data_IF_450310868848
#
_entry.id   IF_450310868848
#
_cell.length_a   1.000
_cell.length_b   1.000
_cell.length_c   1.000
_cell.angle_alpha   90.00
_cell.angle_beta   90.00
_cell.angle_gamma   90.00
#
_symmetry.space_group_name_H-M   'P 1'
#
loop_
_entity.id
_entity.type
_entity.pdbx_description
1 polymer ?
#
# COMPACT_ATOMS: atom_id res chain seq x y z
N UNK A 1 -34.07 -42.58 -2.32
CA UNK A 1 -33.12 -43.26 -2.53
C UNK A 1 -32.42 -42.75 -1.11
N UNK A 2 -33.30 -42.66 0.03
CA UNK A 2 -32.15 -42.46 1.31
C UNK A 2 -32.56 -44.10 2.27
N UNK A 3 -33.75 -44.58 1.84
CA UNK A 3 -33.61 -45.71 2.90
C UNK A 3 -32.82 -47.17 2.74
N UNK A 4 -31.99 -47.11 1.97
CA UNK A 4 -30.90 -48.27 1.85
C UNK A 4 -29.30 -47.85 2.36
N UNK A 5 -29.65 -46.72 3.35
CA UNK A 5 -27.74 -47.10 4.23
C UNK A 5 -27.91 -47.70 5.45
N UNK A 6 -27.08 -48.76 5.50
CA UNK A 6 -26.91 -49.36 6.55
C UNK A 6 -26.67 -48.35 7.83
N UNK A 7 -27.20 -48.81 8.88
CA UNK A 7 -27.19 -47.75 10.60
C UNK A 7 -26.04 -47.10 10.61
N UNK A 8 -24.96 -48.35 10.43
CA UNK A 8 -23.80 -47.95 10.69
C UNK A 8 -22.63 -46.69 9.75
N UNK A 9 -23.03 -46.36 8.86
CA UNK A 9 -22.86 -45.50 7.80
C UNK A 9 -23.51 -44.35 7.81
N UNK A 10 -24.49 -44.59 8.77
CA UNK A 10 -25.55 -42.95 8.99
C UNK A 10 -24.88 -42.54 10.07
N UNK A 11 -24.08 -43.32 11.17
CA UNK A 11 -23.14 -42.86 12.31
C UNK A 11 -22.30 -42.25 12.37
N UNK A 12 -21.30 -42.85 11.68
CA UNK A 12 -20.02 -42.44 10.95
C UNK A 12 -20.22 -41.40 10.12
N UNK A 13 -21.04 -41.19 8.98
CA UNK A 13 -20.97 -39.83 8.19
C UNK A 13 -21.56 -38.64 9.51
N UNK A 14 -22.39 -38.86 10.19
CA UNK A 14 -22.65 -37.76 11.22
C UNK A 14 -21.75 -37.42 11.99
N UNK A 15 -20.22 -38.12 12.71
CA UNK A 15 -19.46 -37.84 13.13
C UNK A 15 -18.52 -37.45 12.01
N UNK A 16 -18.14 -38.16 11.21
CA UNK A 16 -17.47 -37.35 10.18
C UNK A 16 -18.03 -35.83 9.49
N UNK A 17 -19.02 -35.33 9.68
CA UNK A 17 -20.16 -34.37 9.01
C UNK A 17 -19.01 -33.17 10.47
N UNK A 18 -19.51 -33.69 11.56
CA UNK A 18 -19.36 -32.99 12.92
C UNK A 18 -17.77 -32.79 13.00
N UNK A 19 -17.09 -33.26 12.35
CA UNK A 19 -15.34 -32.95 12.76
C UNK A 19 -15.19 -32.41 11.62
N UNK A 20 -15.62 -32.46 10.27
CA UNK A 20 -15.68 -31.31 9.35
C UNK A 20 -16.27 -30.16 9.35
N UNK A 21 -17.02 -29.73 10.23
CA UNK A 21 -17.53 -28.76 10.38
C UNK A 21 -16.71 -28.03 11.51
N UNK A 22 -16.64 -28.69 12.68
CA UNK A 22 -15.55 -28.35 13.89
C UNK A 22 -14.12 -28.13 13.24
N UNK A 23 -14.03 -28.35 12.60
CA UNK A 23 -11.98 -28.06 12.01
C UNK A 23 -12.74 -26.55 10.66
N UNK A 24 -13.46 -26.61 10.40
CA UNK A 24 -14.01 -25.62 9.25
C UNK A 24 -13.86 -24.27 10.29
N UNK A 25 -14.72 -24.55 11.84
CA UNK A 25 -14.70 -23.27 12.64
C UNK A 25 -13.62 -22.92 13.02
N UNK A 26 -13.00 -23.93 13.33
CA UNK A 26 -11.25 -23.75 13.88
C UNK A 26 -10.90 -22.66 13.07
N UNK A 27 -10.24 -23.75 11.77
CA UNK A 27 -9.62 -22.75 10.41
C UNK A 27 -10.02 -21.43 10.18
N UNK A 28 -11.03 -21.16 10.08
CA UNK A 28 -11.98 -19.68 9.74
C UNK A 28 -11.31 -18.79 11.17
N UNK A 29 -11.82 -19.43 12.52
CA UNK A 29 -11.15 -18.33 13.54
C UNK A 29 -9.54 -18.37 13.47
N UNK A 30 -8.46 -19.37 13.19
CA UNK A 30 -7.22 -18.96 13.21
C UNK A 30 -7.17 -17.84 12.14
N UNK A 31 -7.58 -18.09 10.71
CA UNK A 31 -7.72 -17.43 9.74
C UNK A 31 -7.45 -15.72 9.65
N UNK A 32 -8.65 -16.09 10.62
CA UNK A 32 -8.88 -14.14 11.05
C UNK A 32 -7.94 -13.68 12.12
N UNK A 33 -7.75 -14.52 13.07
CA UNK A 33 -6.63 -13.93 13.94
C UNK A 33 -5.59 -13.74 13.58
N UNK A 34 -4.98 -14.56 12.63
CA UNK A 34 -3.87 -14.48 12.11
C UNK A 34 -3.62 -13.13 11.23
N UNK A 35 -4.86 -12.95 9.90
CA UNK A 35 -4.85 -11.73 9.20
C UNK A 35 -5.37 -10.15 10.27
N UNK A 36 -5.56 -10.38 11.01
CA UNK A 36 -5.60 -8.88 12.27
C UNK A 36 -3.98 -8.99 13.11
N UNK A 37 -3.60 -9.84 12.89
CA UNK A 37 -1.95 -9.96 13.86
C UNK A 37 -0.56 -9.60 12.84
N UNK A 38 -1.00 -10.13 11.28
CA UNK A 38 -0.13 -9.74 10.52
C UNK A 38 -0.65 -8.26 9.94
N UNK A 39 -1.68 -7.56 9.80
CA UNK A 39 -1.94 -6.12 9.75
C UNK A 39 -1.69 -5.12 10.67
N UNK A 40 -1.70 -5.66 12.25
CA UNK A 40 -1.09 -5.09 13.34
C UNK A 40 0.50 -4.90 12.80
N UNK A 41 0.68 -5.80 12.94
CA UNK A 41 2.23 -5.95 12.59
C UNK A 41 3.32 -5.25 11.65
N UNK A 42 2.35 -5.36 10.18
CA UNK A 42 2.72 -4.42 9.07
C UNK A 42 2.58 -3.05 9.90
N UNK A 43 1.44 -2.30 9.69
CA UNK A 43 0.89 -0.93 9.99
C UNK A 43 2.18 -0.68 11.25
N UNK A 44 2.80 -1.22 12.26
CA UNK A 44 3.58 -0.81 13.65
C UNK A 44 4.77 -0.57 13.02
N UNK A 45 5.57 -1.36 12.00
CA UNK A 45 6.15 -1.24 10.65
C UNK A 45 6.42 -0.12 9.84
N UNK A 46 5.61 0.05 9.20
CA UNK A 46 5.14 0.80 8.16
C UNK A 46 5.21 2.71 9.04
N UNK A 47 4.44 2.58 10.78
CA UNK A 47 4.13 3.65 11.24
C UNK A 47 6.03 4.13 11.63
N UNK A 48 6.51 3.34 11.72
CA UNK A 48 7.74 3.16 12.50
C UNK A 48 9.20 3.75 11.82
N UNK A 49 9.16 3.68 10.27
CA UNK A 49 9.74 4.01 8.91
C UNK A 49 9.54 4.98 8.40
N UNK A 50 8.48 5.48 8.72
CA UNK A 50 7.42 6.70 8.67
C UNK A 50 8.46 7.67 9.02
N UNK A 51 8.65 7.40 10.61
CA UNK A 51 9.08 8.59 11.69
C UNK A 51 10.35 8.41 11.62
N UNK A 52 10.87 7.61 11.27
CA UNK A 52 12.17 7.45 10.88
C UNK A 52 12.88 8.07 9.90
N UNK A 53 12.23 8.56 8.62
CA UNK A 53 12.56 9.04 7.81
C UNK A 53 12.29 10.61 7.68
N UNK A 54 11.04 11.08 8.24
CA UNK A 54 10.45 12.01 8.78
C UNK A 54 11.89 12.91 9.90
N UNK A 55 12.47 12.10 10.58
CA UNK A 55 13.02 12.72 12.05
C UNK A 55 14.46 12.80 10.97
N UNK A 56 14.76 11.76 10.11
CA UNK A 56 16.26 12.16 9.04
C UNK A 56 16.13 13.53 8.54
N UNK A 57 15.02 13.50 7.96
CA UNK A 57 14.37 14.81 7.02
C UNK A 57 14.34 15.59 7.76
N UNK A 58 14.04 16.09 8.96
CA UNK A 58 14.18 17.19 10.20
C UNK A 58 15.72 17.41 10.11
N UNK A 59 16.77 16.59 10.48
CA UNK A 59 18.12 16.29 10.81
C UNK A 59 18.91 17.22 9.48
N UNK A 60 18.03 17.27 8.27
CA UNK A 60 18.92 16.96 6.91
C UNK A 60 18.09 18.82 6.42
N UNK A 61 17.41 20.28 6.86
CA UNK A 61 16.58 20.70 6.57
C UNK A 61 16.95 22.07 6.19
N UNK A 62 18.79 21.99 5.40
CA UNK A 62 19.75 22.63 5.18
C UNK A 62 18.94 22.79 3.78
N UNK A 63 18.69 21.50 2.91
CA UNK A 63 19.37 21.42 1.64
C UNK A 63 17.97 21.18 0.77
N UNK A 64 17.27 21.87 0.36
CA UNK A 64 16.54 21.72 -0.91
C UNK A 64 16.89 21.21 -2.20
N UNK A 65 18.46 20.21 -1.96
CA UNK A 65 18.85 19.72 -3.53
C UNK A 65 18.66 18.20 -3.19
N UNK A 66 17.58 17.39 -2.10
CA UNK A 66 17.27 15.68 -2.24
C UNK A 66 16.93 15.76 -3.84
N UNK A 67 16.00 16.71 -4.19
CA UNK A 67 15.17 16.14 -4.99
C UNK A 67 15.93 16.33 -6.89
N UNK A 68 16.84 16.92 -6.82
CA UNK A 68 17.87 17.12 -8.27
C UNK A 68 19.05 15.72 -8.33
N UNK A 69 19.00 14.79 -7.25
CA UNK A 69 19.57 13.56 -7.69
C UNK A 69 18.89 12.30 -7.98
N UNK A 70 17.64 12.21 -9.24
CA UNK A 70 17.39 10.97 -9.62
C UNK A 70 17.77 9.66 -9.04
N UNK A 71 19.00 9.47 -8.54
CA UNK A 71 19.64 8.46 -7.97
C UNK A 71 19.42 7.97 -6.77
N UNK A 72 18.83 9.39 -5.62
CA UNK A 72 19.05 9.19 -3.87
C UNK A 72 17.59 8.52 -4.10
N UNK A 73 16.81 8.78 -4.85
CA UNK A 73 14.96 8.31 -5.00
C UNK A 73 15.18 6.99 -5.43
N UNK A 74 15.65 6.95 -6.61
CA UNK A 74 15.95 5.33 -7.15
C UNK A 74 16.44 4.75 -5.57
N UNK A 75 17.27 4.49 -4.95
CA UNK A 75 18.06 3.77 -3.95
C UNK A 75 16.73 3.48 -2.96
N UNK A 76 16.80 4.88 -2.27
CA UNK A 76 15.76 5.04 -1.23
C UNK A 76 14.68 3.90 -1.57
N UNK A 77 13.73 3.94 -2.74
CA UNK A 77 12.54 3.09 -3.30
C UNK A 77 13.16 1.88 -3.65
N UNK A 78 14.31 1.43 -4.04
CA UNK A 78 14.92 0.33 -4.07
C UNK A 78 15.02 -0.83 -2.76
N UNK A 79 15.29 0.29 -1.79
CA UNK A 79 15.69 -0.18 0.00
C UNK A 79 14.21 -0.70 0.20
N UNK A 80 13.37 0.34 0.37
CA UNK A 80 12.31 0.02 0.84
C UNK A 80 11.53 -0.98 0.37
N UNK A 81 11.41 -1.12 -1.09
CA UNK A 81 10.45 -2.54 -1.61
C UNK A 81 11.54 -3.83 -1.82
N UNK A 82 12.82 -3.40 -1.47
CA UNK A 82 13.98 -4.67 -0.85
C UNK A 82 14.22 -5.20 -2.31
N UNK A 83 14.45 -4.57 -3.11
CA UNK A 83 14.44 -5.17 -4.44
C UNK A 83 13.79 -6.46 -5.27
N UNK A 84 12.44 -6.56 -4.49
CA UNK A 84 11.29 -6.95 -4.99
C UNK A 84 10.51 -6.57 -6.54
N UNK A 85 10.97 -6.94 -7.23
CA UNK A 85 11.15 -6.68 -8.89
C UNK A 85 9.89 -6.59 -9.49
N UNK A 86 8.58 -7.36 -8.39
CA UNK A 86 7.56 -7.81 -8.86
C UNK A 86 6.22 -6.16 -8.63
N UNK A 87 6.67 -5.08 -7.58
CA UNK A 87 6.20 -4.49 -7.60
C UNK A 87 7.19 -3.23 -8.63
N UNK A 88 6.55 -2.33 -9.18
CA UNK A 88 6.61 -1.43 -10.25
C UNK A 88 6.84 -0.06 -9.52
N UNK A 89 7.44 -0.10 -8.35
CA UNK A 89 7.24 1.01 -7.49
C UNK A 89 8.09 2.58 -8.53
N UNK A 90 6.96 3.36 -8.83
CA UNK A 90 7.52 4.77 -9.09
C UNK A 90 7.63 5.60 -7.82
N UNK A 91 8.52 7.32 -8.34
CA UNK A 91 8.22 8.17 -7.46
C UNK A 91 7.75 9.66 -8.43
N UNK A 92 6.90 10.46 -8.47
CA UNK A 92 7.06 11.69 -8.76
C UNK A 92 6.94 12.53 -8.27
N UNK A 93 7.27 13.69 -8.68
CA UNK A 93 6.81 14.65 -8.24
C UNK A 93 6.12 15.48 -8.58
N UNK A 94 4.68 16.07 -8.60
CA UNK A 94 4.18 17.02 -9.51
C UNK A 94 3.21 18.29 -8.53
N UNK A 95 3.54 19.34 -9.54
CA UNK A 95 2.54 20.51 -8.98
C UNK A 95 1.33 20.23 -8.99
N UNK A 96 0.77 21.35 -8.60
CA UNK A 96 -0.61 21.88 -8.22
C UNK A 96 -1.60 21.86 -9.79
N UNK A 97 -0.40 22.37 -10.63
CA UNK A 97 -0.90 21.85 -12.04
C UNK A 97 -0.97 20.69 -13.13
N UNK A 98 -0.46 19.84 -12.24
CA UNK A 98 -0.20 18.35 -12.70
C UNK A 98 0.93 18.25 -13.39
N UNK A 99 1.88 19.55 -13.29
CA UNK A 99 2.99 19.14 -14.18
C UNK A 99 3.82 18.57 -13.61
N UNK A 100 5.17 17.64 -13.80
CA UNK A 100 5.69 16.56 -13.37
C UNK A 100 6.95 17.65 -13.52
N UNK A 101 7.74 17.81 -12.48
CA UNK A 101 8.82 18.49 -11.77
C UNK A 101 10.21 17.25 -11.82
N UNK A 102 10.04 16.08 -11.41
CA UNK A 102 10.91 15.35 -11.55
C UNK A 102 10.31 13.76 -11.63
N UNK A 103 10.65 12.60 -11.49
CA UNK A 103 9.95 11.62 -11.88
C UNK A 103 11.24 10.45 -11.90
N UNK A 104 11.19 8.96 -11.66
CA UNK A 104 11.68 7.69 -11.53
C UNK A 104 11.86 7.24 -12.86
N UNK A 105 12.64 6.62 -13.31
CA UNK A 105 13.01 5.95 -14.73
C UNK A 105 11.96 4.99 -14.73
N UNK A 106 11.49 4.36 -14.07
CA UNK A 106 11.04 3.03 -14.07
C UNK A 106 9.46 3.37 -14.41
N UNK A 107 9.23 4.26 -14.78
CA UNK A 107 7.51 4.69 -14.63
C UNK A 107 7.23 5.19 -16.52
N UNK A 108 6.51 4.29 -16.80
CA UNK A 108 6.06 4.15 -18.44
C UNK A 108 4.91 4.74 -18.34
N UNK A 109 4.08 4.81 -17.15
CA UNK A 109 2.76 5.39 -17.68
C UNK A 109 2.34 6.74 -16.93
N UNK A 110 1.55 7.75 -17.05
CA UNK A 110 1.48 9.09 -16.06
C UNK A 110 0.47 9.09 -15.73
N UNK A 111 -0.07 8.58 -14.67
CA UNK A 111 -1.20 8.68 -13.93
C UNK A 111 -1.50 10.16 -13.28
N UNK A 112 -2.79 10.83 -13.39
CA UNK A 112 -2.77 11.82 -12.94
C UNK A 112 -3.15 12.46 -11.62
N UNK A 113 -2.80 13.80 -11.56
CA UNK A 113 -3.46 14.62 -10.16
C UNK A 113 -4.70 13.83 -10.00
N UNK A 114 -5.64 13.49 -9.20
CA UNK A 114 -7.34 14.02 -8.91
C UNK A 114 -7.16 14.81 -8.27
N UNK A 115 -8.74 15.36 -8.22
CA UNK A 115 -8.94 16.54 -7.55
C UNK A 115 -9.04 16.59 -5.71
N UNK A 116 -9.42 15.16 -5.96
CA UNK A 116 -9.74 14.47 -3.96
C UNK A 116 -8.69 14.55 -3.69
N UNK A 117 -6.84 14.20 -4.83
CA UNK A 117 -5.46 14.32 -4.44
C UNK A 117 -5.20 15.96 -3.27
N UNK A 118 -5.71 16.41 -4.23
CA UNK A 118 -5.30 17.69 -4.49
C UNK A 118 -6.12 18.88 -3.28
N UNK A 119 -6.90 18.59 -3.02
CA UNK A 119 -8.00 19.06 -1.76
C UNK A 119 -8.04 18.33 -0.77
N UNK A 120 -7.07 17.22 -0.70
CA UNK A 120 -6.75 16.87 0.66
C UNK A 120 -4.93 17.18 1.10
N UNK A 121 -4.09 17.12 0.27
CA UNK A 121 -2.89 17.29 0.28
C UNK A 121 -3.04 19.01 0.47
N UNK A 122 -3.87 20.06 0.41
CA UNK A 122 -3.97 21.39 1.14
C UNK A 122 -4.36 21.64 2.25
N UNK A 123 -4.57 20.27 2.35
CA UNK A 123 -4.95 20.44 4.03
C UNK A 123 -3.97 19.22 4.84
N UNK A 124 -2.86 19.22 4.14
CA UNK A 124 -1.42 18.29 4.68
C UNK A 124 -1.71 16.87 4.58
N UNK A 125 -3.33 16.59 4.02
CA UNK A 125 -3.40 15.00 4.36
C UNK A 125 -3.01 14.15 2.57
N UNK A 126 -2.70 12.81 3.30
CA UNK A 126 -2.57 11.88 2.01
C UNK A 126 -3.77 11.45 1.31
N UNK A 127 -3.48 10.39 -0.20
CA UNK A 127 -4.71 10.59 -0.15
C UNK A 127 -4.24 9.52 -0.74
N UNK A 128 -4.90 7.80 -1.17
CA UNK A 128 -5.06 6.72 -1.75
C UNK A 128 -6.01 6.78 -2.63
N UNK A 129 -5.37 6.07 -3.68
CA UNK A 129 -5.90 5.56 -5.04
C UNK A 129 -6.07 4.63 -5.65
N UNK A 130 -6.77 4.29 -6.42
CA UNK A 130 -6.81 3.03 -7.69
C UNK A 130 -6.91 2.98 -8.84
N UNK A 131 -6.25 3.02 -9.74
CA UNK A 131 -7.03 3.48 -11.45
C UNK A 131 -6.17 2.04 -11.82
N UNK A 132 -7.87 1.96 -12.37
CA UNK A 132 -7.68 0.24 -13.48
C UNK A 132 -7.29 0.89 -15.13
N UNK A 133 -6.78 0.47 -15.57
CA UNK A 133 -6.91 0.41 -17.47
C UNK A 133 -6.96 -0.78 -18.06
N UNK A 134 -7.60 0.02 -18.97
CA UNK A 134 -8.38 -0.94 -19.69
C UNK A 134 -7.31 -2.42 -20.28
N UNK A 135 -6.08 -2.72 -19.59
CA UNK A 135 -5.49 -3.79 -20.32
C UNK A 135 -5.32 -4.40 -18.88
N UNK A 136 -5.93 -4.40 -18.20
CA UNK A 136 -6.21 -5.48 -16.47
C UNK A 136 -5.25 -5.40 -15.69
N UNK A 137 -4.78 -3.89 -15.86
CA UNK A 137 -3.60 -3.68 -14.84
C UNK A 137 -3.74 -2.69 -13.80
N UNK A 138 -3.81 -3.01 -12.61
CA UNK A 138 -4.27 -2.05 -11.32
C UNK A 138 -3.08 -1.56 -10.90
N UNK A 139 -3.13 -0.24 -10.24
CA UNK A 139 -2.43 0.79 -10.45
C UNK A 139 -2.89 1.29 -9.19
N UNK A 140 -1.85 1.07 -7.99
CA UNK A 140 -2.10 2.05 -6.65
C UNK A 140 -1.65 3.29 -6.15
N UNK A 141 -1.86 4.25 -6.31
CA UNK A 141 -1.37 5.26 -6.16
C UNK A 141 -1.43 6.17 -4.95
N UNK A 142 -0.17 6.38 -3.79
CA UNK A 142 -0.48 7.12 -3.06
C UNK A 142 0.05 8.71 -3.06
N UNK A 143 -0.98 10.06 -3.32
CA UNK A 143 -0.15 11.14 -2.94
C UNK A 143 -0.08 11.60 -1.84
N UNK A 144 1.11 12.33 -1.45
CA UNK A 144 1.52 12.99 -0.67
C UNK A 144 1.65 14.68 -0.48
N UNK A 145 1.23 15.53 0.11
CA UNK A 145 1.67 16.60 0.04
C UNK A 145 2.74 16.98 0.49
N UNK A 146 3.87 17.98 0.08
CA UNK A 146 4.76 18.41 0.57
C UNK A 146 4.43 19.38 1.42
N UNK A 147 4.62 19.66 2.69
CA UNK A 147 4.38 20.60 3.65
C UNK A 147 5.68 21.11 3.90
N UNK A 148 6.12 22.51 4.16
CA UNK A 148 6.84 23.39 4.77
C UNK A 148 6.05 24.14 5.80
N UNK A 149 6.97 24.79 6.99
CA UNK A 149 6.37 25.34 8.18
C UNK A 149 4.70 24.91 8.76
N UNK A 150 4.29 23.89 8.41
CA UNK A 150 2.96 23.22 8.38
C UNK A 150 1.70 23.96 7.62
N UNK A 151 2.45 24.75 6.18
CA UNK A 151 1.72 25.20 5.32
C UNK A 151 2.24 24.71 3.74
N UNK A 152 1.23 23.99 2.82
CA UNK A 152 1.21 22.88 1.75
C UNK A 152 1.96 23.90 0.71
N UNK A 153 3.31 23.11 0.13
CA UNK A 153 3.94 23.86 -0.75
C UNK A 153 3.76 24.32 -2.06
N UNK A 154 2.51 23.75 -2.73
CA UNK A 154 1.97 23.58 -4.27
C UNK A 154 2.87 22.44 -4.61
N UNK A 155 3.14 21.71 -3.85
CA UNK A 155 4.13 20.57 -4.44
C UNK A 155 3.45 18.56 -4.22
N UNK A 156 3.48 17.70 -4.78
CA UNK A 156 2.42 16.44 -4.37
C UNK A 156 3.82 15.44 -4.94
N UNK A 157 4.07 14.74 -3.60
CA UNK A 157 5.06 13.35 -4.28
C UNK A 157 3.32 12.35 -4.49
N UNK A 158 3.79 11.58 -5.99
CA UNK A 158 3.04 10.41 -5.95
C UNK A 158 4.07 9.56 -6.04
N UNK A 159 3.36 8.17 -5.38
CA UNK A 159 4.63 7.36 -5.30
C UNK A 159 2.97 5.76 -5.42
N UNK A 160 3.65 4.65 -6.38
CA UNK A 160 2.90 3.49 -6.85
C UNK A 160 3.52 2.60 -7.64
#
# INVERSE_FOLDING_TARGET
>A
MLERIPIRIRLTLGHALSMALLFSVIGLGVFRVVEDSVFQALDTTLLTSAKTLRDAQMSQADRTSAFRNPLYWESMIDEFFGGQRYVRAYAQLVDTSGKVRARTNNMRVNLPVTPLALSRSDKGLETYETFSNSSSSTWRQITLPVVRNNKFTGELIQVG
#
